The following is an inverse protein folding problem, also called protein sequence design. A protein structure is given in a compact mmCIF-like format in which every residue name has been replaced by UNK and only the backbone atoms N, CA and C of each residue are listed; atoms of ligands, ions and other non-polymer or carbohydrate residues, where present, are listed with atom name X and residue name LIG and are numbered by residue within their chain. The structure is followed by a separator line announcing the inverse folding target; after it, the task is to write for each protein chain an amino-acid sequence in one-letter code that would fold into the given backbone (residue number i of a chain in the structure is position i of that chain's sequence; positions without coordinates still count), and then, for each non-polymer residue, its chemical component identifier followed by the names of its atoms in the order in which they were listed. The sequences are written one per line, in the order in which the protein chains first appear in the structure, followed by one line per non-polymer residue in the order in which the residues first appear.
data_IF_721892023559
#
_entry.id   IF_721892023559
#
_cell.length_a   1.000
_cell.length_b   1.000
_cell.length_c   1.000
_cell.angle_alpha   90.00
_cell.angle_beta   90.00
_cell.angle_gamma   90.00
#
_symmetry.space_group_name_H-M   'P 1'
#
loop_
_entity.id
_entity.type
_entity.pdbx_description
1 polymer ?
#
# COMPACT_ATOMS: atom_id res chain seq x y z
N UNK A 1 -17.70 -6.70 1.17
CA UNK A 1 -16.22 -6.78 1.98
C UNK A 1 -16.09 -5.46 1.46
N UNK A 2 -15.64 -4.32 2.30
CA UNK A 2 -15.22 -3.01 2.07
C UNK A 2 -14.11 -3.38 1.60
N UNK A 3 -13.36 -3.31 0.64
CA UNK A 3 -12.09 -3.42 0.09
C UNK A 3 -11.25 -1.70 0.29
N UNK A 4 -11.78 -1.39 1.31
CA UNK A 4 -11.59 -0.45 2.15
C UNK A 4 -10.56 -0.65 3.38
N UNK A 5 -10.53 -2.03 3.57
CA UNK A 5 -9.77 -1.71 5.00
C UNK A 5 -9.17 -3.64 5.02
N UNK A 6 -8.02 -3.28 4.70
CA UNK A 6 -7.46 -4.22 4.23
C UNK A 6 -6.37 -4.77 5.41
N UNK A 7 -5.42 -6.22 5.41
CA UNK A 7 -4.70 -7.06 6.91
C UNK A 7 -3.94 -6.50 7.15
N UNK A 8 -3.13 -5.61 6.57
CA UNK A 8 -2.06 -5.18 7.14
C UNK A 8 -1.92 -3.48 7.85
N UNK A 9 -2.89 -2.51 7.45
CA UNK A 9 -2.73 -1.38 8.13
C UNK A 9 -4.66 -0.82 7.89
N UNK A 10 -5.67 -1.34 7.58
CA UNK A 10 -6.65 -1.24 7.15
C UNK A 10 -6.68 0.28 5.97
N UNK A 11 -6.06 -0.54 4.82
CA UNK A 11 -5.56 0.49 3.63
C UNK A 11 -6.67 -0.26 2.30
N UNK A 12 -6.49 0.82 1.56
CA UNK A 12 -7.66 0.47 0.41
C UNK A 12 -6.66 -0.98 -0.14
N UNK A 13 -7.55 -2.28 -0.17
CA UNK A 13 -6.80 -2.81 -1.67
C UNK A 13 -6.76 -2.71 -2.55
N UNK A 14 -6.24 -3.07 -3.65
CA UNK A 14 -5.78 -2.98 -4.66
C UNK A 14 -5.17 -4.06 -5.34
N UNK A 15 -5.88 -4.60 -6.89
CA UNK A 15 -5.35 -5.80 -7.42
C UNK A 15 -4.90 -7.09 -7.05
N UNK A 16 -6.51 -7.58 -5.98
CA UNK A 16 -5.95 -8.62 -5.19
C UNK A 16 -7.02 -9.45 -6.18
N UNK A 17 -6.74 -10.45 -6.45
CA UNK A 17 -8.05 -11.86 -7.00
C UNK A 17 -8.15 -12.59 -6.32
N UNK A 18 -8.95 -12.78 -5.55
CA UNK A 18 -9.66 -13.80 -4.54
C UNK A 18 -10.48 -15.03 -5.57
N UNK A 19 -9.95 -16.01 -5.44
CA UNK A 19 -10.51 -17.52 -6.15
C UNK A 19 -11.30 -18.41 -4.99
N UNK A 20 -12.92 -18.56 -4.86
CA UNK A 20 -13.74 -18.99 -3.94
C UNK A 20 -13.37 -20.57 -4.67
N UNK A 21 -12.43 -21.88 -3.93
CA UNK A 21 -12.58 -22.59 -4.23
C UNK A 21 -13.82 -23.69 -3.58
N UNK A 22 -14.12 -23.83 -2.63
CA UNK A 22 -14.88 -24.61 -2.08
C UNK A 22 -15.64 -23.67 -0.63
N UNK A 23 -16.96 -24.14 -0.24
CA UNK A 23 -17.73 -23.75 0.74
C UNK A 23 -18.66 -24.66 1.33
N UNK A 24 -18.52 -25.22 2.36
CA UNK A 24 -19.29 -26.11 2.75
C UNK A 24 -20.66 -25.07 3.83
N UNK A 25 -21.86 -25.25 3.76
CA UNK A 25 -22.51 -24.53 4.51
C UNK A 25 -23.50 -25.16 5.47
N UNK A 26 -24.31 -24.91 6.16
CA UNK A 26 -25.36 -25.81 6.86
C UNK A 26 -26.77 -25.31 6.47
N UNK A 27 -27.48 -26.85 6.12
CA UNK A 27 -29.02 -26.90 5.71
C UNK A 27 -29.70 -26.49 5.84
N UNK A 28 -29.89 -25.75 6.87
CA UNK A 28 -31.03 -24.60 7.41
C UNK A 28 -30.60 -23.06 6.77
N UNK A 29 -31.69 -22.50 6.19
CA UNK A 29 -31.25 -21.13 5.87
C UNK A 29 -30.92 -20.37 7.01
N UNK A 30 -31.46 -20.41 8.20
CA UNK A 30 -31.88 -19.40 9.75
C UNK A 30 -30.33 -19.51 9.71
N UNK A 31 -29.44 -20.34 9.72
CA UNK A 31 -28.05 -20.67 10.16
C UNK A 31 -27.31 -20.08 8.98
N UNK A 32 -27.50 -19.62 7.84
CA UNK A 32 -26.35 -19.30 6.94
C UNK A 32 -26.65 -17.70 6.78
N UNK A 33 -27.60 -16.99 7.21
CA UNK A 33 -28.40 -15.54 7.30
C UNK A 33 -25.92 -15.18 6.95
N UNK A 34 -26.51 -13.44 6.39
CA UNK A 34 -25.76 -13.07 6.10
C UNK A 34 -24.82 -12.48 7.47
N UNK A 35 -24.85 -12.44 8.32
CA UNK A 35 -24.73 -12.31 10.01
C UNK A 35 -23.52 -13.22 9.74
N UNK A 36 -23.85 -14.50 9.64
CA UNK A 36 -22.92 -15.58 9.31
C UNK A 36 -21.75 -16.10 8.48
N UNK A 37 -22.26 -15.24 7.48
CA UNK A 37 -21.12 -15.53 6.30
C UNK A 37 -20.16 -14.37 6.30
N UNK A 38 -20.78 -13.14 6.28
CA UNK A 38 -19.95 -12.27 6.01
C UNK A 38 -18.77 -12.22 6.66
N UNK A 39 -18.80 -12.19 8.22
CA UNK A 39 -17.11 -12.38 8.49
C UNK A 39 -16.65 -13.85 8.83
N UNK A 40 -17.28 -14.86 8.04
CA UNK A 40 -16.78 -15.84 7.78
C UNK A 40 -15.36 -15.65 6.89
N UNK A 41 -16.37 -14.87 5.71
CA UNK A 41 -15.86 -14.82 4.58
C UNK A 41 -14.77 -13.47 4.53
N UNK A 42 -15.23 -12.57 5.53
CA UNK A 42 -13.77 -12.13 5.67
C UNK A 42 -12.71 -12.02 6.39
N UNK A 43 -12.51 -13.24 7.25
CA UNK A 43 -11.56 -13.99 8.28
C UNK A 43 -10.94 -14.89 7.18
N UNK A 44 -11.67 -15.36 6.16
CA UNK A 44 -10.68 -16.34 4.81
C UNK A 44 -10.47 -15.66 3.85
N UNK A 45 -10.73 -14.28 3.63
CA UNK A 45 -10.20 -13.10 2.96
C UNK A 45 -8.91 -12.51 3.09
N UNK A 46 -8.64 -12.09 4.63
CA UNK A 46 -7.71 -12.02 5.00
C UNK A 46 -6.56 -12.92 5.71
N UNK A 47 -7.08 -14.45 5.97
CA UNK A 47 -5.80 -15.24 5.48
C UNK A 47 -5.40 -15.53 4.42
N UNK A 48 -6.06 -15.71 3.36
CA UNK A 48 -5.71 -15.78 1.83
C UNK A 48 -4.86 -14.43 1.94
N UNK A 49 -4.72 -13.68 1.80
CA UNK A 49 -4.46 -12.50 1.97
C UNK A 49 -2.34 -12.25 2.41
N UNK A 50 -2.49 -12.92 3.61
CA UNK A 50 -1.66 -12.69 4.55
C UNK A 50 -0.84 -14.55 3.75
N UNK A 51 -1.17 -15.17 3.44
CA UNK A 51 -0.78 -16.16 2.85
C UNK A 51 0.00 -15.93 1.31
N UNK A 52 -0.45 -14.69 1.13
CA UNK A 52 -0.30 -14.76 -0.80
C UNK A 52 1.18 -13.52 -0.41
N UNK A 53 1.63 -13.43 0.52
CA UNK A 53 2.65 -11.96 1.13
C UNK A 53 2.39 -11.41 0.42
N UNK A 54 1.50 -10.27 1.31
CA UNK A 54 1.20 -8.72 1.37
C UNK A 54 2.56 -7.76 0.74
N UNK A 55 2.19 -7.19 -0.63
CA UNK A 55 2.84 -5.99 -0.80
C UNK A 55 2.50 -4.76 -0.42
N UNK A 56 3.28 -3.90 0.25
CA UNK A 56 2.56 -2.33 -0.06
C UNK A 56 3.11 -1.56 -1.10
N UNK A 57 2.40 -0.63 -1.57
CA UNK A 57 2.47 0.39 -2.44
C UNK A 57 2.26 1.94 -2.04
N UNK A 58 3.88 2.46 -2.44
CA UNK A 58 3.64 3.84 -2.48
C UNK A 58 3.48 4.69 -3.59
N UNK A 59 3.09 5.82 -3.40
CA UNK A 59 2.44 6.43 -5.20
C UNK A 59 4.16 7.22 -5.36
N UNK A 60 4.29 7.30 -6.19
CA UNK A 60 5.51 7.49 -7.07
C UNK A 60 5.74 8.31 -8.20
N UNK A 61 6.20 9.40 -8.39
CA UNK A 61 5.90 10.74 -9.06
C UNK A 61 7.08 10.52 -10.71
N UNK A 62 6.78 10.81 -11.53
CA UNK A 62 7.30 10.49 -13.07
C UNK A 62 8.92 10.56 -13.24
N UNK A 63 8.23 9.51 -14.61
CA UNK A 63 9.77 8.58 -15.25
C UNK A 63 10.42 9.75 -15.55
N UNK A 64 11.83 9.26 -15.51
CA UNK A 64 13.36 9.87 -16.41
C UNK A 64 12.99 10.59 -17.85
N UNK A 65 12.88 12.13 -17.85
CA UNK A 65 13.06 12.57 -19.58
C UNK A 65 13.35 14.23 -19.01
N UNK A 66 14.88 13.96 -19.57
CA UNK A 66 15.51 15.63 -20.07
C UNK A 66 15.42 16.12 -21.38
N UNK A 67 14.61 17.04 -20.98
CA UNK A 67 14.07 17.52 -22.34
C UNK A 67 14.76 19.31 -22.25
N UNK A 68 15.78 19.08 -23.33
CA UNK A 68 16.40 20.52 -23.44
C UNK A 68 15.32 21.85 -23.98
N UNK A 69 14.97 22.74 -23.90
CA UNK A 69 13.83 23.84 -24.41
C UNK A 69 15.00 24.31 -25.76
N UNK A 70 14.54 23.89 -27.04
CA UNK A 70 15.45 24.69 -28.02
C UNK A 70 15.17 26.22 -27.78
N UNK A 71 16.45 26.83 -27.86
CA UNK A 71 16.35 28.33 -27.75
C UNK A 71 16.23 28.88 -26.47
N UNK A 72 16.66 28.29 -25.28
CA UNK A 72 16.75 28.36 -23.99
C UNK A 72 17.58 27.65 -23.22
N UNK A 73 18.54 28.64 -22.18
CA UNK A 73 19.64 27.89 -21.18
C UNK A 73 18.72 26.97 -20.27
N UNK A 74 17.60 26.53 -20.42
CA UNK A 74 16.99 25.60 -19.43
C UNK A 74 16.88 24.26 -20.06
N UNK A 75 16.71 23.58 -19.17
CA UNK A 75 16.42 21.91 -19.26
C UNK A 75 15.39 21.57 -18.08
N UNK A 76 14.36 21.03 -18.76
CA UNK A 76 13.42 20.56 -17.85
C UNK A 76 13.57 18.75 -17.71
N UNK A 77 14.11 18.40 -16.16
CA UNK A 77 14.48 17.04 -15.40
C UNK A 77 13.17 16.94 -14.85
N UNK A 78 12.87 15.55 -15.19
CA UNK A 78 12.00 15.05 -14.70
C UNK A 78 12.25 13.51 -14.11
N UNK A 79 11.99 13.29 -12.83
CA UNK A 79 12.64 12.57 -11.68
C UNK A 79 12.07 11.66 -11.10
N UNK A 80 12.13 10.62 -10.74
CA UNK A 80 10.86 9.62 -9.95
C UNK A 80 11.54 9.99 -8.23
N UNK A 81 10.22 10.43 -7.63
CA UNK A 81 10.68 10.93 -6.23
C UNK A 81 9.46 10.09 -5.57
N UNK A 82 9.46 9.68 -4.55
CA UNK A 82 8.67 8.63 -3.89
C UNK A 82 8.04 9.83 -2.81
N UNK A 83 6.92 9.87 -2.68
CA UNK A 83 5.90 10.05 -1.80
C UNK A 83 6.55 10.71 -0.26
N UNK A 84 7.31 9.66 0.22
CA UNK A 84 7.55 9.90 1.62
C UNK A 84 8.79 10.70 1.55
N UNK A 85 10.06 10.46 0.25
CA UNK A 85 10.38 11.26 0.28
C UNK A 85 10.86 13.08 -0.20
N UNK A 86 9.43 13.09 -1.07
CA UNK A 86 9.18 14.35 -1.40
C UNK A 86 9.22 15.60 -0.56
N UNK A 87 9.17 15.41 0.52
CA UNK A 87 9.06 15.97 1.77
C UNK A 87 10.71 16.93 2.26
N UNK A 88 9.92 17.92 1.69
CA UNK A 88 11.51 18.95 2.37
C UNK A 88 12.13 18.61 0.68
N UNK A 89 12.13 18.39 -0.13
CA UNK A 89 12.89 18.04 -1.29
C UNK A 89 12.91 19.01 -1.70
N UNK A 90 11.80 20.43 -2.22
CA UNK A 90 12.30 21.74 -2.57
C UNK A 90 12.90 22.50 -1.76
N UNK A 91 13.36 22.35 -0.56
CA UNK A 91 14.50 23.36 -0.38
C UNK A 91 15.36 22.86 -0.18
N UNK A 92 16.04 21.25 -0.27
CA UNK A 92 17.37 21.08 -0.57
C UNK A 92 17.49 21.21 -1.82
N UNK A 93 16.55 21.04 -2.72
CA UNK A 93 16.75 21.21 -4.63
C UNK A 93 17.28 22.69 -4.41
N UNK A 94 16.62 23.45 -4.02
CA UNK A 94 16.99 24.65 -4.12
C UNK A 94 18.09 25.35 -3.46
N UNK A 95 18.71 25.30 -2.48
CA UNK A 95 19.96 25.23 -1.63
C UNK A 95 20.68 24.60 -2.20
N UNK A 96 20.93 23.54 -3.08
CA UNK A 96 22.04 22.71 -4.02
C UNK A 96 22.37 23.12 -5.41
N UNK A 97 21.03 23.73 -5.77
CA UNK A 97 21.01 24.33 -7.10
C UNK A 97 21.56 25.85 -7.25
N UNK A 98 21.50 26.38 -5.87
CA UNK A 98 22.22 27.80 -5.65
C UNK A 98 20.80 28.72 -6.22
N UNK A 99 19.41 27.94 -5.65
CA UNK A 99 18.13 28.60 -6.29
C UNK A 99 17.51 28.96 -7.95
N UNK A 100 18.68 28.25 -8.94
CA UNK A 100 18.31 28.30 -10.41
C UNK A 100 17.49 26.87 -10.43
N UNK A 101 16.93 25.62 -9.80
CA UNK A 101 15.96 25.08 -10.01
C UNK A 101 14.55 25.24 -9.71
N UNK A 102 13.72 25.56 -10.50
CA UNK A 102 12.47 25.86 -10.18
C UNK A 102 11.63 23.79 -10.12
N UNK A 103 11.34 23.37 -8.97
CA UNK A 103 10.39 22.15 -9.44
C UNK A 103 9.28 22.77 -9.62
N UNK A 104 8.66 22.06 -10.70
CA UNK A 104 6.85 22.70 -11.28
C UNK A 104 6.36 21.31 -10.54
N UNK A 105 5.33 21.35 -10.33
CA UNK A 105 3.97 20.60 -9.28
C UNK A 105 4.20 18.77 -9.46
N UNK A 106 4.82 18.57 -8.64
CA UNK A 106 4.61 16.86 -8.66
C UNK A 106 3.57 16.82 -8.39
N UNK A 107 3.26 16.09 -9.96
CA UNK A 107 1.86 15.15 -10.15
C UNK A 107 2.39 13.72 -9.49
N UNK A 108 0.85 13.25 -8.84
CA UNK A 108 0.94 11.71 -9.23
C UNK A 108 0.61 11.40 -10.27
N UNK A 109 1.59 10.43 -10.74
CA UNK A 109 1.73 9.53 -11.93
C UNK A 109 0.99 8.35 -11.58
N UNK A 110 1.85 6.94 -10.78
CA UNK A 110 1.61 5.79 -10.77
C UNK A 110 1.94 5.42 -8.88
N UNK A 111 1.09 4.18 -9.51
CA UNK A 111 1.54 3.53 -7.67
C UNK A 111 2.62 2.50 -7.76
N UNK A 112 3.76 2.79 -7.28
CA UNK A 112 4.98 1.39 -7.55
C UNK A 112 4.75 0.76 -5.98
N UNK A 113 4.84 -0.86 -5.77
CA UNK A 113 5.60 -1.73 -5.26
C UNK A 113 6.62 -1.36 -4.31
N UNK A 114 6.76 -1.08 -3.08
CA UNK A 114 7.80 -0.89 -2.03
C UNK A 114 8.57 -2.57 -2.27
N UNK A 115 9.96 -2.61 -2.06
CA UNK A 115 10.34 -3.59 -1.86
C UNK A 115 10.37 -3.84 -0.42
N UNK A 116 10.28 -5.35 -0.48
CA UNK A 116 10.05 -6.35 0.92
C UNK A 116 8.61 -6.31 1.77
N UNK A 117 8.56 -7.43 2.30
CA UNK A 117 7.11 -7.56 2.94
C UNK A 117 6.66 -7.06 3.90
N UNK A 118 5.70 -6.32 4.47
CA UNK A 118 5.39 -5.94 5.69
C UNK A 118 5.45 -7.04 6.69
N UNK A 119 5.43 -8.22 6.80
CA UNK A 119 5.62 -9.02 7.84
C UNK A 119 7.20 -9.25 8.38
N UNK A 120 7.88 -9.03 7.59
CA UNK A 120 9.44 -8.86 7.78
C UNK A 120 9.80 -8.34 8.55
N UNK A 121 10.63 -8.81 9.74
CA UNK A 121 11.06 -7.48 11.21
C UNK A 121 12.05 -6.51 10.98
N UNK A 122 11.83 -5.47 10.10
CA UNK A 122 13.32 -4.64 10.09
C UNK A 122 13.12 -3.98 8.74
N UNK A 123 11.94 -4.44 8.19
CA UNK A 123 11.97 -4.03 6.39
C UNK A 123 11.53 -2.38 7.12
N UNK A 124 11.49 -1.61 5.98
CA UNK A 124 10.98 0.10 5.59
C UNK A 124 9.94 0.00 5.48
N UNK A 125 9.04 -1.09 5.08
CA UNK A 125 8.16 -1.55 5.02
C UNK A 125 7.13 -1.48 6.59
N UNK A 126 7.53 -2.47 6.74
CA UNK A 126 7.04 -3.01 8.35
C UNK A 126 7.27 -1.35 8.78
N UNK A 127 8.12 -0.93 9.54
CA UNK A 127 8.18 0.82 9.97
C UNK A 127 6.80 1.12 9.55
N UNK A 128 6.72 1.73 8.40
CA UNK A 128 5.66 2.80 7.72
C UNK A 128 4.23 2.11 8.10
N UNK A 129 4.30 0.72 7.54
CA UNK A 129 2.71 0.07 8.03
C UNK A 129 2.82 0.17 9.45
N UNK A 130 3.55 0.17 10.79
CA UNK A 130 3.40 0.51 12.18
C UNK A 130 3.36 1.29 12.24
N UNK A 131 3.79 2.74 11.88
CA UNK A 131 3.07 3.80 12.15
C UNK A 131 1.99 4.62 11.64
N UNK A 132 1.32 3.59 10.51
CA UNK A 132 -0.17 4.02 10.35
C UNK A 132 -0.71 3.51 11.04
N UNK A 133 -0.63 1.85 11.90
CA UNK A 133 -1.43 1.17 12.00
C UNK A 133 -1.39 2.20 13.86
N UNK A 134 -0.44 2.42 14.45
CA UNK A 134 0.10 3.46 15.44
C UNK A 134 -1.07 4.28 15.34
N UNK A 135 -1.28 5.50 14.29
CA UNK A 135 -2.01 6.34 14.28
C UNK A 135 -3.50 6.30 14.05
N UNK A 136 -4.04 4.74 13.69
CA UNK A 136 -5.16 4.80 13.31
C UNK A 136 -5.76 4.07 14.88
N UNK A 137 -4.94 4.15 16.16
CA UNK A 137 -5.38 3.09 17.45
C UNK A 137 -5.07 1.58 17.09
N UNK A 138 -4.50 1.26 16.31
CA UNK A 138 -5.00 -0.30 16.35
C UNK A 138 -3.48 -0.93 16.84
N UNK A 139 -3.39 -2.27 17.00
CA UNK A 139 -2.55 -2.69 17.83
C UNK A 139 -0.99 -2.87 16.47
N UNK A 140 -0.04 -2.71 16.87
CA UNK A 140 1.27 -2.28 16.33
C UNK A 140 1.83 -3.61 15.48
N UNK A 141 1.63 -4.96 15.80
CA UNK A 141 1.92 -6.26 15.32
C UNK A 141 0.71 -6.71 14.64
N UNK A 142 0.92 -6.79 13.06
CA UNK A 142 0.31 -7.47 12.36
C UNK A 142 -0.43 -9.20 12.86
N UNK A 143 -1.74 -9.00 12.47
CA UNK A 143 -2.29 -10.46 13.21
C UNK A 143 -1.82 -11.69 12.16
N UNK A 144 -0.90 -12.71 13.15
CA UNK A 144 -0.44 -14.14 11.91
C UNK A 144 -1.40 -14.71 11.80
N UNK A 145 -1.48 -15.36 10.97
CA UNK A 145 -2.13 -16.86 9.82
C UNK A 145 -3.01 -17.12 11.15
N UNK A 146 -2.79 -17.81 12.20
CA UNK A 146 -3.35 -18.12 13.17
C UNK A 146 -4.05 -17.67 13.34
N UNK A 147 -4.25 -16.30 13.67
CA UNK A 147 -5.71 -15.83 14.30
C UNK A 147 -7.23 -15.69 13.33
N UNK A 148 -6.88 -16.00 11.84
CA UNK A 148 -8.00 -15.95 10.73
C UNK A 148 -7.70 -17.32 10.14
N UNK A 149 -6.54 -18.41 10.28
CA UNK A 149 -6.87 -19.85 9.90
C UNK A 149 -7.70 -20.75 10.65
N UNK A 150 -8.75 -21.34 10.62
CA UNK A 150 -9.41 -22.06 11.22
C UNK A 150 -8.90 -23.68 11.22
N UNK A 151 -8.27 -24.64 11.55
CA UNK A 151 -7.93 -25.91 11.41
C UNK A 151 -9.11 -26.89 11.59
N UNK A 152 -9.05 -27.73 10.83
CA UNK A 152 -10.87 -28.79 10.87
C UNK A 152 -10.12 -29.88 11.43
#
# INVERSE_FOLDING_TARGET
MDYKEGVCAEEIMRSIRLNILDATLHTDAIHRGGGQVMPTFRRVCYAACLLASPVSRNPSTLVFSEEQKPGTPMSTVKVYLSVTESFGFNGELWLHTTGQAFPHWCVLDHWDTMPGSPLDKGGKTEEVVTKIRMHKGLKPEIFSLDSYYDKL
#
